data_IF_215815812868
#
_entry.id   IF_215815812868
#
_cell.length_a   1.000
_cell.length_b   1.000
_cell.length_c   1.000
_cell.angle_alpha   90.00
_cell.angle_beta   90.00
_cell.angle_gamma   90.00
#
_symmetry.space_group_name_H-M   'P 1'
#
loop_
_entity.id
_entity.type
_entity.pdbx_description
1 polymer ?
#
# COMPACT_ATOMS: atom_id res chain seq x y z
N UNK A 1 0.06 -31.23 -24.39
CA UNK A 1 0.20 -29.83 -25.13
C UNK A 1 -0.11 -29.59 -26.95
N UNK A 2 -1.04 -29.06 -27.11
CA UNK A 2 -0.43 -28.78 -28.84
C UNK A 2 0.17 -28.17 -29.60
N UNK A 3 1.05 -28.34 -29.84
CA UNK A 3 2.20 -27.36 -31.17
C UNK A 3 1.24 -26.23 -31.70
N UNK A 4 0.04 -26.34 -31.93
CA UNK A 4 -1.11 -25.82 -32.94
C UNK A 4 -1.48 -24.80 -32.53
N UNK A 5 -1.50 -24.70 -31.12
CA UNK A 5 -2.01 -23.40 -30.16
C UNK A 5 -0.74 -22.66 -30.00
N UNK A 6 0.68 -22.90 -30.07
CA UNK A 6 1.74 -22.50 -29.67
C UNK A 6 1.62 -21.43 -30.77
N UNK A 7 1.91 -21.68 -31.89
CA UNK A 7 2.02 -21.02 -33.25
C UNK A 7 0.52 -19.86 -33.46
N UNK A 8 -0.52 -20.27 -33.23
CA UNK A 8 -1.59 -19.40 -32.85
C UNK A 8 -1.02 -18.40 -32.71
N UNK A 9 -1.02 -17.88 -31.19
CA UNK A 9 -0.34 -17.60 -30.12
C UNK A 9 1.07 -16.54 -30.28
N UNK A 10 1.71 -17.63 -30.82
CA UNK A 10 2.75 -15.97 -31.54
C UNK A 10 2.51 -15.55 -32.72
N UNK A 11 1.89 -15.62 -33.61
CA UNK A 11 1.52 -15.13 -34.69
C UNK A 11 0.69 -13.71 -34.06
N UNK A 12 -0.06 -14.12 -32.87
CA UNK A 12 -1.27 -12.86 -32.46
C UNK A 12 -0.04 -12.01 -31.94
N UNK A 13 0.92 -12.43 -31.12
CA UNK A 13 2.42 -11.37 -30.23
C UNK A 13 3.05 -10.59 -31.32
N UNK A 14 3.03 -11.21 -32.49
CA UNK A 14 4.18 -10.97 -33.59
C UNK A 14 3.48 -9.51 -34.23
N UNK A 15 2.16 -9.93 -34.78
CA UNK A 15 1.48 -8.68 -34.85
C UNK A 15 1.11 -7.65 -34.90
N UNK A 16 1.00 -7.26 -33.53
CA UNK A 16 1.11 -6.75 -32.53
C UNK A 16 2.17 -5.46 -32.16
N UNK A 17 3.60 -5.77 -33.26
CA UNK A 17 4.66 -5.63 -32.56
C UNK A 17 4.91 -4.22 -34.02
N UNK A 18 3.94 -4.04 -34.90
CA UNK A 18 4.46 -2.79 -35.64
C UNK A 18 4.77 -1.48 -34.61
N UNK A 19 6.24 -1.28 -34.58
CA UNK A 19 7.15 -0.94 -34.13
C UNK A 19 7.52 0.40 -34.39
N UNK A 20 6.68 1.77 -34.59
CA UNK A 20 7.03 3.12 -34.71
C UNK A 20 7.93 3.40 -33.64
N UNK A 21 8.96 4.20 -33.91
CA UNK A 21 9.99 4.96 -32.91
C UNK A 21 9.31 5.41 -31.72
N UNK A 22 8.17 6.56 -32.36
CA UNK A 22 7.07 6.84 -30.96
C UNK A 22 6.32 5.68 -30.15
N UNK A 23 6.19 4.89 -30.72
CA UNK A 23 5.21 3.45 -29.84
C UNK A 23 6.84 2.70 -28.69
N UNK A 24 7.89 2.59 -29.21
CA UNK A 24 8.99 2.33 -28.84
C UNK A 24 9.23 3.25 -27.30
N UNK A 25 9.51 4.68 -27.97
CA UNK A 25 10.17 5.65 -27.00
C UNK A 25 8.60 6.06 -25.90
N UNK A 26 7.26 5.68 -26.20
CA UNK A 26 6.65 5.73 -25.34
C UNK A 26 6.40 4.77 -24.67
N UNK A 27 6.62 3.51 -24.74
CA UNK A 27 6.42 2.11 -24.05
C UNK A 27 8.00 2.43 -22.77
N UNK A 28 8.92 2.88 -23.55
CA UNK A 28 9.96 2.47 -22.90
C UNK A 28 10.40 3.55 -21.55
N UNK A 29 9.70 4.82 -22.01
CA UNK A 29 8.79 5.55 -20.65
C UNK A 29 8.17 5.33 -19.83
N UNK A 30 6.65 4.46 -19.86
CA UNK A 30 5.69 4.06 -19.49
C UNK A 30 6.63 2.86 -18.85
N UNK A 31 7.68 1.56 -19.17
CA UNK A 31 8.11 1.15 -18.36
C UNK A 31 9.61 1.36 -17.34
N UNK A 32 10.25 2.54 -17.66
CA UNK A 32 10.27 3.09 -16.65
C UNK A 32 9.98 4.14 -15.80
N UNK A 33 9.14 4.28 -15.65
CA UNK A 33 7.73 4.74 -15.06
C UNK A 33 7.96 3.75 -14.09
N UNK A 34 7.22 2.94 -14.53
CA UNK A 34 6.47 1.42 -13.89
C UNK A 34 7.87 1.09 -12.78
N UNK A 35 9.30 0.90 -13.36
CA UNK A 35 10.05 0.43 -12.68
C UNK A 35 10.58 1.72 -11.59
N UNK A 36 10.41 2.66 -11.67
CA UNK A 36 10.59 3.69 -10.55
C UNK A 36 9.69 3.20 -9.43
N UNK A 37 8.53 2.75 -9.78
CA UNK A 37 7.83 2.09 -8.66
C UNK A 37 8.16 0.60 -8.44
N UNK A 38 9.81 0.93 -8.01
CA UNK A 38 10.52 -0.48 -7.16
C UNK A 38 10.30 -0.25 -5.81
N UNK A 39 9.06 -0.47 -5.17
CA UNK A 39 8.80 -0.45 -3.82
C UNK A 39 10.16 -0.24 -2.75
N UNK A 40 10.55 0.66 -1.89
CA UNK A 40 10.99 1.24 -1.70
C UNK A 40 10.41 0.20 -0.01
N UNK A 41 10.88 -0.65 0.57
CA UNK A 41 10.96 -0.96 1.71
C UNK A 41 11.77 -0.55 2.49
N UNK A 42 11.05 0.54 3.23
CA UNK A 42 11.54 0.72 4.59
C UNK A 42 12.56 -0.31 5.57
N UNK A 43 13.31 -0.51 5.70
CA UNK A 43 13.79 -1.48 6.62
C UNK A 43 13.24 -1.23 8.17
N UNK A 44 13.65 0.40 8.16
CA UNK A 44 12.84 0.81 9.69
C UNK A 44 11.23 0.20 10.47
N UNK A 45 10.85 -1.08 10.74
CA UNK A 45 9.66 -1.41 11.64
C UNK A 45 9.32 -0.17 12.72
N UNK A 46 7.90 0.17 12.20
CA UNK A 46 7.46 1.27 13.31
C UNK A 46 6.27 0.54 13.72
N UNK A 47 6.16 0.69 15.15
CA UNK A 47 4.93 0.17 15.82
C UNK A 47 4.38 0.60 16.62
N UNK A 48 2.92 0.06 15.78
CA UNK A 48 1.38 0.95 16.21
C UNK A 48 0.44 0.28 17.47
N UNK A 49 0.97 -1.01 17.52
CA UNK A 49 0.36 -1.63 18.59
C UNK A 49 -0.31 -0.71 20.17
N UNK A 50 0.81 -0.21 20.18
CA UNK A 50 0.00 0.55 21.51
C UNK A 50 -0.77 1.53 21.52
N UNK A 51 -1.28 1.78 20.03
CA UNK A 51 -2.08 2.80 19.75
C UNK A 51 -3.44 2.85 20.44
N UNK A 52 -4.65 3.28 20.46
CA UNK A 52 -6.34 2.85 20.67
C UNK A 52 -6.06 3.14 18.96
N UNK A 53 -7.29 1.41 18.96
CA UNK A 53 -8.09 1.54 17.20
C UNK A 53 -8.66 3.17 16.90
N UNK A 54 -9.14 3.76 17.35
CA UNK A 54 -9.49 5.53 16.78
C UNK A 54 -8.82 5.80 15.97
N UNK A 55 -7.59 6.07 16.51
CA UNK A 55 -5.98 6.60 16.32
C UNK A 55 -5.63 5.48 15.41
N UNK A 56 -5.14 4.26 15.23
CA UNK A 56 -5.04 3.43 14.34
C UNK A 56 -6.16 3.52 12.90
N UNK A 57 -7.54 3.38 12.85
CA UNK A 57 -7.69 3.99 11.86
C UNK A 57 -8.15 5.30 11.42
N UNK A 58 -7.78 6.79 12.41
CA UNK A 58 -7.14 7.75 11.89
C UNK A 58 -6.25 7.78 10.54
N UNK A 59 -5.21 7.34 11.36
CA UNK A 59 -4.05 7.16 10.57
C UNK A 59 -3.94 5.92 9.19
N UNK A 60 -4.61 5.26 9.01
CA UNK A 60 -5.52 4.14 8.31
C UNK A 60 -6.11 4.98 7.07
N UNK A 61 -7.27 5.97 7.65
CA UNK A 61 -7.83 6.37 6.61
C UNK A 61 -6.83 7.60 6.36
N UNK A 62 -6.50 8.36 6.77
CA UNK A 62 -5.16 9.52 6.04
C UNK A 62 -4.31 8.85 4.90
N UNK A 63 -3.59 7.78 5.33
CA UNK A 63 -2.42 7.19 4.44
C UNK A 63 -3.24 5.68 3.71
N UNK A 64 -3.75 4.86 4.06
CA UNK A 64 -3.80 3.43 3.72
C UNK A 64 -5.64 3.35 3.65
N UNK A 65 -6.65 4.74 2.71
CA UNK A 65 -7.46 4.34 2.82
C UNK A 65 -8.34 3.20 1.80
N UNK A 66 -7.51 2.38 1.13
CA UNK A 66 -7.86 1.42 -0.01
C UNK A 66 -8.01 0.52 0.91
N UNK A 67 -6.88 0.30 1.94
CA UNK A 67 -6.79 -1.08 2.76
C UNK A 67 -8.08 -1.57 3.29
N UNK A 68 -8.84 -2.69 3.29
CA UNK A 68 -10.07 -3.27 3.41
C UNK A 68 -10.24 -3.35 4.90
N UNK A 69 -8.47 -3.96 6.02
CA UNK A 69 -8.90 -3.75 7.04
C UNK A 69 -8.94 -2.18 7.59
N UNK A 70 -8.94 -1.19 7.24
CA UNK A 70 -9.35 -0.33 7.28
C UNK A 70 -10.72 0.47 7.00
N UNK A 71 -11.41 0.61 6.16
CA UNK A 71 -12.50 0.77 4.95
C UNK A 71 -13.59 -0.08 5.60
N UNK A 72 -13.11 -1.45 6.33
CA UNK A 72 -14.47 -2.39 7.18
C UNK A 72 -13.90 -2.61 8.34
N UNK A 73 -13.32 -2.32 8.92
CA UNK A 73 -13.16 -2.35 11.01
C UNK A 73 -14.39 -2.07 11.55
N UNK A 74 -15.49 -1.14 10.67
CA UNK A 74 -17.04 -0.98 11.54
C UNK A 74 -18.14 -1.31 10.78
N UNK A 75 -17.69 -2.25 9.56
CA UNK A 75 -18.74 -2.30 8.70
C UNK A 75 -19.47 -3.87 9.10
N UNK A 76 -20.29 -3.76 9.43
CA UNK A 76 -21.49 -4.87 10.01
C UNK A 76 -21.80 -6.12 9.10
N UNK A 77 -21.64 -5.36 7.23
CA UNK A 77 -22.29 -6.60 6.17
C UNK A 77 -20.81 -7.39 6.29
N UNK A 78 -19.27 -7.32 6.88
CA UNK A 78 -18.27 -7.77 6.49
C UNK A 78 -18.05 -8.93 7.04
N UNK A 79 -17.14 -9.64 6.91
CA UNK A 79 -16.50 -10.64 7.75
C UNK A 79 -15.91 -9.83 9.34
N UNK A 80 -16.26 -10.53 10.13
CA UNK A 80 -15.72 -9.83 11.58
C UNK A 80 -14.24 -10.80 11.77
N UNK A 81 -13.61 -10.80 11.02
CA UNK A 81 -12.30 -10.96 10.39
C UNK A 81 -11.62 -9.16 10.32
N UNK A 82 -12.17 -8.55 9.58
CA UNK A 82 -12.15 -7.01 9.79
C UNK A 82 -12.22 -6.19 11.02
N UNK A 83 -12.75 -7.05 12.20
CA UNK A 83 -13.03 -6.06 13.23
C UNK A 83 -11.59 -6.23 13.91
N UNK A 84 -10.77 -6.83 13.79
CA UNK A 84 -9.73 -7.48 14.82
C UNK A 84 -8.50 -6.21 14.69
N UNK A 85 -8.43 -6.15 15.62
CA UNK A 85 -7.30 -4.75 16.11
C UNK A 85 -5.90 -5.67 15.74
N UNK A 86 -5.87 -6.64 15.98
CA UNK A 86 -3.83 -6.97 15.39
C UNK A 86 -4.01 -7.21 13.96
N UNK A 87 -4.58 -7.48 12.99
CA UNK A 87 -4.83 -7.77 11.80
C UNK A 87 -4.72 -5.78 11.37
N UNK A 88 -5.74 -5.16 12.42
CA UNK A 88 -5.18 -3.52 11.40
C UNK A 88 -3.95 -3.38 11.67
N UNK A 89 -3.33 -3.51 13.04
CA UNK A 89 -1.85 -3.03 13.50
C UNK A 89 -0.96 -3.75 12.29
N UNK A 90 -1.16 -5.33 11.93
CA UNK A 90 -0.46 -5.72 10.73
C UNK A 90 -0.43 -5.27 9.26
N UNK A 91 -1.83 -4.75 9.26
CA UNK A 91 -2.01 -4.30 7.84
C UNK A 91 -1.14 -2.89 7.96
N UNK A 92 -1.10 -1.92 8.96
CA UNK A 92 -0.53 -0.71 9.08
C UNK A 92 0.71 -0.79 8.75
N UNK A 93 1.56 -1.64 9.44
CA UNK A 93 3.06 -1.68 9.80
C UNK A 93 3.46 -2.23 8.20
N UNK A 94 2.63 -3.37 7.74
CA UNK A 94 3.11 -3.90 6.26
C UNK A 94 3.34 -2.92 5.31
N UNK A 95 1.91 -2.13 4.66
CA UNK A 95 1.84 -1.19 4.35
C UNK A 95 2.43 -0.26 4.11
N UNK A 96 2.64 0.49 5.43
CA UNK A 96 2.87 1.50 5.53
C UNK A 96 4.43 1.67 4.93
N UNK A 97 5.37 0.31 4.55
CA UNK A 97 6.46 0.41 4.28
C UNK A 97 6.26 0.44 2.80
N UNK A 98 4.83 0.42 2.36
CA UNK A 98 4.83 0.14 1.04
C UNK A 98 4.35 2.01 0.32
N UNK A 99 4.80 2.57 0.80
CA UNK A 99 4.02 3.93 0.87
C UNK A 99 5.21 4.84 -0.13
N UNK A 100 4.69 5.49 -0.62
CA UNK A 100 5.56 6.57 -1.46
C UNK A 100 6.39 7.20 -0.27
N UNK A 101 7.91 7.72 -0.30
CA UNK A 101 8.58 8.25 0.37
C UNK A 101 7.70 9.77 1.20
N UNK A 102 7.26 10.62 0.52
CA UNK A 102 6.53 11.63 0.83
C UNK A 102 5.75 11.04 2.18
N UNK A 103 4.33 10.49 1.61
CA UNK A 103 3.68 9.59 2.52
C UNK A 103 4.32 9.11 3.56
N UNK A 104 4.96 8.47 3.46
CA UNK A 104 6.03 7.04 4.65
C UNK A 104 6.49 8.18 6.20
N UNK A 105 7.13 9.62 5.59
CA UNK A 105 7.81 10.53 6.34
C UNK A 105 6.75 11.27 6.86
N UNK A 106 5.57 12.34 6.16
CA UNK A 106 4.20 12.18 6.81
C UNK A 106 3.30 11.07 8.07
N UNK A 107 3.55 10.10 7.43
CA UNK A 107 3.06 9.17 8.34
C UNK A 107 3.70 9.22 9.78
N UNK A 108 5.27 8.80 9.82
CA UNK A 108 5.87 9.04 10.93
C UNK A 108 6.07 9.86 11.63
N UNK A 109 5.57 11.05 11.40
CA UNK A 109 5.63 12.28 11.99
C UNK A 109 4.34 12.42 12.89
N UNK A 110 3.45 12.03 12.41
CA UNK A 110 1.74 12.35 12.42
C UNK A 110 1.76 10.67 13.77
N UNK A 111 2.40 9.77 13.30
CA UNK A 111 2.65 9.27 14.52
C UNK A 111 3.36 8.98 15.74
N UNK A 112 4.48 10.03 15.39
CA UNK A 112 4.73 10.50 16.85
C UNK A 112 4.41 11.83 17.55
N UNK A 113 3.67 12.30 16.71
CA UNK A 113 3.26 13.46 17.33
C UNK A 113 1.76 12.67 18.24
N UNK A 114 0.57 11.75 17.68
CA UNK A 114 0.25 10.92 18.31
C UNK A 114 0.52 9.99 19.73
N UNK A 115 1.82 9.95 19.40
CA UNK A 115 2.07 9.35 20.74
C UNK A 115 2.98 10.14 21.62
N UNK A 116 3.08 11.96 21.51
CA UNK A 116 3.66 12.87 22.18
C UNK A 116 2.52 13.08 22.84
N UNK A 117 0.98 13.43 22.25
CA UNK A 117 0.20 13.97 22.29
C UNK A 117 -0.22 13.35 23.54
N UNK A 118 -0.64 11.71 23.47
CA UNK A 118 -0.92 10.84 24.72
C UNK A 118 0.12 11.00 25.88
N UNK A 119 1.47 10.92 25.83
CA UNK A 119 2.27 11.14 26.81
C UNK A 119 1.71 12.50 27.29
N UNK A 120 1.68 13.35 26.85
CA UNK A 120 0.75 14.78 27.55
C UNK A 120 -0.66 14.44 28.27
N UNK A 121 -1.51 13.69 27.85
CA UNK A 121 -2.86 13.63 28.87
C UNK A 121 -2.82 12.47 29.36
N UNK A 122 -2.01 11.39 29.83
CA UNK A 122 -1.67 10.67 30.79
C UNK A 122 -0.63 11.07 32.19
N UNK A 123 0.00 11.99 32.19
CA UNK A 123 0.76 12.72 33.24
C UNK A 123 0.20 14.23 33.55
N UNK A 124 -1.37 14.35 33.06
CA UNK A 124 -2.18 15.17 33.44
C UNK A 124 -3.23 14.53 34.76
N UNK A 125 -3.12 13.52 35.23
CA UNK A 125 -4.14 12.97 35.55
C UNK A 125 -3.06 12.25 37.22
#
# INVERSE_FOLDING_TARGET
MNRIDADRKAAVIASLTVKSKKKRIRQKALKKALQQSGGQRYSESVSVADLPVTVLLQLGKAFLKEEEAVKHYYNAGKPEFYKNKTLLCEVLETKARQLPEAQWIAFKEELSKQKAQRSRTVTAR
#
